data_IF_469745343869
#
_entry.id   IF_469745343869
#
_cell.length_a   1.000
_cell.length_b   1.000
_cell.length_c   1.000
_cell.angle_alpha   90.00
_cell.angle_beta   90.00
_cell.angle_gamma   90.00
#
_symmetry.space_group_name_H-M   'P 1'
#
loop_
_entity.id
_entity.type
_entity.pdbx_description
1 polymer ?
#
# COMPACT_ATOMS: atom_id res chain seq x y z
N UNK A 1 68.71 -42.41 4.02
CA UNK A 1 70.14 -41.68 3.80
C UNK A 1 69.90 -41.37 1.74
N UNK A 2 70.58 -41.35 1.13
CA UNK A 2 70.55 -40.18 -0.42
C UNK A 2 70.39 -41.33 -1.22
N UNK A 3 69.53 -40.73 -2.28
CA UNK A 3 69.55 -40.55 -3.67
C UNK A 3 68.37 -42.16 -4.39
N UNK A 4 67.82 -41.72 -5.26
CA UNK A 4 67.77 -40.39 -6.56
C UNK A 4 67.81 -41.12 -7.89
N UNK A 5 66.66 -40.36 -8.96
CA UNK A 5 66.74 -40.75 -9.98
C UNK A 5 66.18 -42.00 -10.82
N UNK A 6 65.38 -42.15 -11.89
CA UNK A 6 64.82 -41.31 -13.03
C UNK A 6 63.56 -41.29 -13.09
N UNK A 7 62.23 -40.77 -13.83
CA UNK A 7 61.33 -40.98 -14.85
C UNK A 7 61.14 -39.51 -15.65
N UNK A 8 61.24 -39.56 -16.65
CA UNK A 8 61.05 -38.25 -17.72
C UNK A 8 60.41 -36.96 -17.66
N UNK A 9 60.99 -36.24 -17.94
CA UNK A 9 59.80 -34.62 -18.19
C UNK A 9 59.29 -34.34 -19.35
N UNK A 10 57.71 -34.35 -19.73
CA UNK A 10 57.21 -33.28 -20.69
C UNK A 10 57.22 -31.80 -19.97
N UNK A 11 57.15 -31.07 -21.14
CA UNK A 11 56.63 -29.56 -20.09
C UNK A 11 55.19 -30.06 -20.50
N UNK A 12 54.10 -28.98 -20.32
CA UNK A 12 53.85 -28.34 -20.58
C UNK A 12 53.78 -26.75 -19.62
N UNK A 13 54.26 -25.45 -20.35
CA UNK A 13 53.38 -24.12 -20.25
C UNK A 13 52.65 -23.91 -18.70
N UNK A 14 53.58 -23.08 -18.32
CA UNK A 14 52.71 -23.07 -16.69
C UNK A 14 51.43 -21.54 -17.32
N UNK A 15 50.48 -22.08 -16.52
CA UNK A 15 49.38 -20.75 -16.16
C UNK A 15 48.89 -21.19 -14.33
N UNK A 16 49.67 -19.92 -13.94
CA UNK A 16 49.55 -20.69 -12.32
C UNK A 16 48.18 -19.70 -12.16
N UNK A 17 47.16 -20.39 -11.86
CA UNK A 17 46.03 -20.06 -11.68
C UNK A 17 45.97 -19.67 -9.92
N UNK A 18 46.33 -18.61 -9.35
CA UNK A 18 46.44 -18.51 -7.95
C UNK A 18 45.33 -18.09 -7.54
N UNK A 19 44.59 -18.95 -7.15
CA UNK A 19 43.73 -19.19 -5.81
C UNK A 19 43.60 -17.76 -4.84
N UNK A 20 43.58 -16.96 -5.18
CA UNK A 20 42.94 -15.60 -4.60
C UNK A 20 41.48 -15.75 -3.46
N UNK A 21 41.15 -16.39 -2.76
CA UNK A 21 39.89 -16.05 -2.06
C UNK A 21 39.57 -14.55 -2.15
N UNK A 22 38.68 -14.21 -2.92
CA UNK A 22 38.16 -13.31 -3.67
C UNK A 22 37.41 -12.47 -2.57
N UNK A 23 37.87 -12.15 -1.44
CA UNK A 23 37.61 -10.99 -0.82
C UNK A 23 36.92 -10.05 -1.32
N UNK A 24 35.83 -8.73 -0.55
CA UNK A 24 35.32 -7.62 -1.17
C UNK A 24 34.06 -7.39 -2.14
N UNK A 25 32.67 -7.69 -1.18
CA UNK A 25 32.42 -6.47 -1.54
C UNK A 25 30.62 -7.35 -0.43
N UNK A 26 31.30 -7.54 0.96
CA UNK A 26 30.01 -7.15 2.20
C UNK A 26 30.24 -6.26 3.16
N UNK A 27 29.85 -4.82 2.28
CA UNK A 27 29.59 -3.51 3.14
C UNK A 27 28.03 -4.31 3.94
N UNK A 28 28.38 -4.93 4.59
CA UNK A 28 27.11 -5.00 5.60
C UNK A 28 27.84 -4.54 6.56
N UNK A 29 26.68 -3.83 6.72
CA UNK A 29 26.96 -2.72 7.70
C UNK A 29 26.74 -3.79 9.39
N UNK A 30 27.61 -4.10 9.98
CA UNK A 30 27.59 -4.18 11.35
C UNK A 30 26.89 -4.01 12.13
N UNK A 31 25.94 -3.95 12.80
CA UNK A 31 25.50 -3.55 13.69
C UNK A 31 26.23 -3.23 15.12
N UNK A 32 26.46 -2.80 15.04
CA UNK A 32 27.14 -1.75 16.45
C UNK A 32 26.67 -1.96 17.72
N UNK A 33 27.46 -3.03 18.58
CA UNK A 33 27.05 -3.03 20.25
C UNK A 33 26.59 -1.94 20.72
N UNK A 34 25.57 -1.61 21.51
CA UNK A 34 24.71 -0.29 22.19
C UNK A 34 24.08 0.35 21.06
N UNK A 35 23.67 -0.37 19.76
CA UNK A 35 22.98 0.18 18.62
C UNK A 35 21.77 0.25 19.18
N UNK A 36 20.91 1.20 19.48
CA UNK A 36 19.56 1.09 19.52
C UNK A 36 18.78 1.15 18.00
N UNK A 37 17.95 -0.11 18.47
CA UNK A 37 17.39 -0.78 16.91
C UNK A 37 15.77 -0.71 17.47
N UNK A 38 15.14 -0.89 16.17
CA UNK A 38 13.51 -1.30 16.07
C UNK A 38 13.20 -2.57 15.03
N UNK A 39 13.30 -3.60 16.02
CA UNK A 39 12.69 -4.97 15.23
C UNK A 39 11.24 -5.28 15.34
N UNK A 40 10.85 -5.50 13.84
CA UNK A 40 9.82 -5.92 13.45
C UNK A 40 9.18 -7.19 14.14
N UNK A 41 8.30 -7.42 14.59
CA UNK A 41 7.86 -9.45 15.71
C UNK A 41 6.50 -9.65 14.54
N UNK A 42 6.93 -10.35 13.81
CA UNK A 42 6.30 -11.10 12.56
C UNK A 42 4.52 -12.21 13.24
N UNK A 43 4.99 -12.19 14.45
CA UNK A 43 4.23 -12.76 15.20
C UNK A 43 3.18 -11.93 15.90
N UNK A 44 3.95 -10.91 16.32
CA UNK A 44 2.19 -10.15 17.09
C UNK A 44 2.46 -8.80 16.29
N UNK A 45 2.81 -8.29 14.96
CA UNK A 45 2.48 -7.73 13.85
C UNK A 45 2.82 -6.14 14.48
N UNK A 46 4.05 -5.94 15.35
CA UNK A 46 4.75 -4.47 15.91
C UNK A 46 5.77 -4.51 16.10
N UNK A 47 6.40 -2.94 16.14
CA UNK A 47 7.85 -2.74 16.55
C UNK A 47 8.03 -2.21 17.41
N UNK A 48 9.22 -3.42 18.21
CA UNK A 48 9.23 -3.08 19.39
C UNK A 48 11.12 -2.40 19.59
N UNK A 49 11.31 -1.40 20.16
CA UNK A 49 12.57 -0.71 20.11
C UNK A 49 13.64 -1.76 20.91
N UNK A 50 14.61 -2.02 21.39
CA UNK A 50 15.49 -2.38 21.74
C UNK A 50 16.74 -1.69 21.31
N UNK A 51 17.96 -2.48 22.40
CA UNK A 51 19.52 -2.10 21.69
C UNK A 51 20.10 -3.81 21.34
N UNK A 52 21.25 -3.46 20.13
CA UNK A 52 22.01 -4.89 20.30
C UNK A 52 23.19 -4.63 21.69
N UNK A 53 22.99 -5.44 22.42
CA UNK A 53 23.79 -5.63 23.18
C UNK A 53 24.92 -6.58 23.33
N UNK A 54 24.80 -7.82 22.57
CA UNK A 54 25.70 -8.94 22.22
C UNK A 54 25.68 -9.38 20.89
N UNK A 55 26.48 -9.74 20.28
CA UNK A 55 26.40 -10.50 19.00
C UNK A 55 27.46 -11.53 18.44
N UNK A 56 27.26 -12.71 17.83
CA UNK A 56 28.13 -13.78 17.99
C UNK A 56 27.82 -14.59 16.90
N UNK A 57 28.80 -15.43 15.89
CA UNK A 57 28.51 -16.29 14.96
C UNK A 57 28.38 -17.53 15.45
N UNK A 58 26.62 -18.09 14.93
CA UNK A 58 26.80 -19.07 15.00
C UNK A 58 26.28 -19.90 13.33
N UNK A 59 26.65 -21.30 13.39
CA UNK A 59 26.13 -22.17 11.78
C UNK A 59 27.18 -20.79 10.82
N UNK A 60 27.12 -20.04 10.55
CA UNK A 60 27.70 -19.13 9.55
C UNK A 60 27.05 -18.04 9.67
N UNK A 61 25.97 -17.90 10.63
CA UNK A 61 25.19 -16.87 10.78
C UNK A 61 25.29 -16.02 12.04
N UNK A 62 25.27 -14.51 11.74
CA UNK A 62 25.31 -13.34 12.87
C UNK A 62 24.17 -12.79 13.45
N UNK A 63 24.04 -13.84 14.84
CA UNK A 63 23.54 -13.54 15.61
C UNK A 63 23.19 -12.20 16.51
N UNK A 64 22.26 -11.20 16.41
CA UNK A 64 22.44 -10.51 17.36
C UNK A 64 21.43 -10.34 18.67
N UNK A 65 22.28 -10.41 20.07
CA UNK A 65 21.50 -9.88 21.09
C UNK A 65 20.52 -8.84 20.82
N UNK A 66 19.30 -8.90 21.27
CA UNK A 66 18.85 -7.52 21.20
C UNK A 66 18.08 -7.68 22.48
N UNK A 67 17.98 -6.51 23.53
CA UNK A 67 17.22 -6.23 24.77
C UNK A 67 16.49 -5.42 24.62
N UNK A 68 15.37 -5.52 24.76
CA UNK A 68 13.54 -4.49 24.73
C UNK A 68 13.94 -3.61 25.68
N UNK A 69 12.55 -3.05 25.52
CA UNK A 69 12.38 -1.87 27.03
C UNK A 69 11.43 -2.68 27.88
N UNK A 70 10.49 -3.63 27.54
CA UNK A 70 10.50 -4.81 28.98
C UNK A 70 10.84 -4.92 29.46
N UNK A 71 12.33 -5.06 28.73
CA UNK A 71 13.43 -5.59 29.58
C UNK A 71 13.70 -7.83 29.27
N UNK A 72 12.25 -8.40 28.14
CA UNK A 72 12.75 -9.01 27.34
C UNK A 72 14.17 -9.66 26.12
N UNK A 73 14.23 -10.30 26.28
CA UNK A 73 15.71 -10.71 25.48
C UNK A 73 15.53 -11.44 24.57
N UNK A 74 16.18 -11.43 23.02
CA UNK A 74 16.41 -12.40 21.79
C UNK A 74 17.21 -12.59 21.13
N UNK A 75 17.73 -13.32 20.32
CA UNK A 75 18.46 -13.23 19.19
C UNK A 75 17.96 -13.31 18.07
N UNK A 76 18.62 -12.27 17.62
CA UNK A 76 17.87 -12.21 16.36
C UNK A 76 18.65 -12.01 14.96
N UNK A 77 18.56 -12.92 13.99
CA UNK A 77 19.15 -12.99 12.71
C UNK A 77 19.03 -11.98 11.95
N UNK A 78 19.40 -10.52 12.29
CA UNK A 78 19.00 -9.13 11.62
C UNK A 78 19.20 -9.04 10.35
N UNK A 79 20.08 -10.36 9.56
CA UNK A 79 19.87 -9.99 7.57
C UNK A 79 18.25 -10.24 7.22
N UNK A 80 17.93 -11.17 8.45
CA UNK A 80 16.41 -11.70 7.52
C UNK A 80 15.21 -11.46 8.64
N UNK A 81 15.50 -10.89 9.30
CA UNK A 81 14.16 -10.17 10.08
C UNK A 81 14.08 -8.30 9.75
N UNK A 82 13.25 -7.35 9.74
CA UNK A 82 12.76 -6.40 9.66
C UNK A 82 13.28 -5.56 10.76
N UNK A 83 14.51 -4.82 10.77
CA UNK A 83 14.78 -3.71 11.67
C UNK A 83 15.10 -2.69 10.96
N UNK A 84 14.99 -1.32 12.26
CA UNK A 84 15.66 -0.21 11.63
C UNK A 84 16.19 0.65 12.85
N UNK A 85 17.35 1.40 12.33
CA UNK A 85 18.44 2.01 13.22
C UNK A 85 17.34 2.85 14.04
N UNK A 86 17.68 3.58 14.87
CA UNK A 86 16.96 4.18 15.98
C UNK A 86 17.68 5.96 15.61
N UNK A 87 19.14 6.10 14.87
CA UNK A 87 18.94 7.30 14.20
C UNK A 87 18.52 7.42 13.17
N UNK A 88 18.32 6.79 12.28
CA UNK A 88 17.55 6.46 10.95
C UNK A 88 15.84 7.69 11.19
N UNK A 89 15.26 6.67 12.63
CA UNK A 89 14.09 7.18 13.15
C UNK A 89 14.22 8.64 13.60
N UNK A 90 15.09 8.37 14.59
CA UNK A 90 14.84 10.21 15.39
C UNK A 90 15.31 11.21 13.93
N UNK A 91 16.00 11.02 12.71
CA UNK A 91 16.20 12.14 11.00
C UNK A 91 14.57 12.01 11.00
N UNK A 92 14.03 11.01 10.74
CA UNK A 92 13.19 10.90 10.02
C UNK A 92 11.91 12.33 10.71
N UNK A 93 11.85 11.70 12.08
CA UNK A 93 10.75 12.41 13.12
C UNK A 93 11.35 14.21 12.88
N UNK A 94 12.51 14.01 12.75
CA UNK A 94 13.43 15.39 13.34
C UNK A 94 12.71 16.50 11.94
N UNK A 95 12.99 15.40 10.65
CA UNK A 95 12.83 16.49 9.37
C UNK A 95 11.31 16.43 9.38
N UNK A 96 10.01 15.51 9.49
CA UNK A 96 8.99 15.73 9.84
C UNK A 96 8.68 16.96 10.66
N UNK A 97 9.30 16.99 11.79
CA UNK A 97 8.90 18.16 12.56
C UNK A 97 9.46 19.64 12.44
N UNK A 98 10.48 19.60 11.34
CA UNK A 98 10.87 20.91 11.12
C UNK A 98 10.13 21.26 10.00
N UNK A 99 9.44 20.62 8.84
CA UNK A 99 9.01 20.45 7.64
C UNK A 99 7.16 21.32 8.25
N UNK A 100 6.74 20.53 9.42
CA UNK A 100 5.40 21.20 9.72
C UNK A 100 5.90 22.77 10.63
N UNK A 101 6.92 23.27 11.28
CA UNK A 101 7.35 24.72 11.60
C UNK A 101 7.67 25.21 10.41
N UNK A 102 8.24 24.35 9.87
CA UNK A 102 8.14 25.84 7.97
C UNK A 102 6.73 25.92 7.48
N UNK A 103 6.12 24.60 7.74
CA UNK A 103 4.82 25.43 6.78
C UNK A 103 3.92 26.09 7.68
N UNK A 104 3.68 26.14 9.47
CA UNK A 104 3.62 27.00 10.19
C UNK A 104 4.06 28.51 9.70
N UNK A 105 5.33 28.75 9.64
CA UNK A 105 5.87 30.28 9.24
C UNK A 105 5.75 30.80 7.91
N UNK A 106 4.90 29.86 6.90
CA UNK A 106 4.38 30.19 5.56
C UNK A 106 3.30 30.97 5.62
N UNK A 107 2.78 31.06 6.68
CA UNK A 107 1.22 31.34 6.23
C UNK A 107 1.65 33.26 7.59
N UNK A 108 1.82 34.41 6.34
CA UNK A 108 1.67 35.57 7.38
C UNK A 108 0.29 36.09 6.37
N UNK A 109 -0.53 35.34 6.81
CA UNK A 109 -1.86 36.04 6.73
C UNK A 109 -2.90 35.70 8.00
N UNK A 110 -2.62 35.84 9.00
CA UNK A 110 -3.53 36.53 10.53
C UNK A 110 -3.14 37.44 10.98
N UNK A 111 -2.97 38.64 9.72
CA UNK A 111 -2.98 40.26 10.48
C UNK A 111 -4.11 40.78 10.00
N UNK A 112 -4.76 41.46 11.69
CA UNK A 112 -6.34 41.74 11.24
C UNK A 112 -7.10 42.80 10.76
N UNK A 113 -8.01 42.15 10.23
CA UNK A 113 -8.85 42.94 8.94
C UNK A 113 -10.03 44.08 10.05
N UNK A 114 -9.42 44.77 9.95
CA UNK A 114 -10.12 46.33 10.35
C UNK A 114 -11.35 46.24 9.60
N UNK A 115 -12.88 46.29 10.17
CA UNK A 115 -13.83 46.23 9.03
C UNK A 115 -14.31 47.53 8.74
N UNK A 116 -14.57 47.30 7.51
CA UNK A 116 -15.04 48.44 6.78
C UNK A 116 -16.33 49.37 7.23
N UNK A 117 -16.19 50.67 6.62
CA UNK A 117 -17.07 51.76 7.18
C UNK A 117 -18.40 51.83 6.36
N UNK A 118 -19.63 51.48 6.76
CA UNK A 118 -20.72 51.47 5.62
C UNK A 118 -21.14 53.02 5.53
N UNK A 119 -21.25 52.37 3.85
CA UNK A 119 -22.13 54.15 3.42
C UNK A 119 -22.84 54.32 4.10
N UNK A 120 -23.30 55.56 4.12
CA UNK A 120 -24.71 56.56 5.02
C UNK A 120 -25.30 57.16 4.01
N UNK A 121 -26.50 56.77 3.85
CA UNK A 121 -27.85 57.96 2.82
C UNK A 121 -28.15 59.27 3.56
N UNK A 122 -28.20 60.04 2.35
CA UNK A 122 -28.51 61.06 2.39
C UNK A 122 -30.22 61.17 3.90
N UNK A 123 -29.85 62.72 4.26
CA UNK A 123 -30.37 63.38 4.38
C UNK A 123 -30.42 64.87 4.83
N UNK A 124 -30.26 66.00 4.16
CA UNK A 124 -31.06 67.41 4.33
C UNK A 124 -30.18 68.20 5.77
N UNK A 125 -29.55 69.50 5.45
CA UNK A 125 -29.92 70.77 6.19
C UNK A 125 -28.24 71.16 7.28
N UNK A 126 -28.37 72.14 6.56
CA UNK A 126 -28.00 73.66 7.45
C UNK A 126 -26.01 74.02 7.98
N UNK A 127 -26.48 75.13 7.84
CA UNK A 127 -25.25 76.17 8.69
C UNK A 127 -24.23 75.70 9.04
N UNK A 128 -23.11 76.28 8.10
CA UNK A 128 -22.30 77.41 8.80
C UNK A 128 -21.73 77.21 9.90
N UNK A 129 -20.05 77.75 9.69
CA UNK A 129 -19.05 78.65 10.55
C UNK A 129 -18.12 77.93 11.50
N UNK A 130 -17.18 77.68 11.11
CA UNK A 130 -15.95 78.07 11.67
C UNK A 130 -15.77 77.99 13.19
N UNK A 131 -14.72 77.47 14.03
CA UNK A 131 -13.59 77.86 13.67
C UNK A 131 -12.47 76.62 14.77
N UNK A 132 -10.95 77.23 14.62
CA UNK A 132 -10.00 76.60 14.80
C UNK A 132 -10.07 76.81 16.46
N UNK A 133 -8.68 75.79 16.56
CA UNK A 133 -7.45 76.03 17.67
C UNK A 133 -7.65 75.13 18.86
N UNK A 134 -6.72 74.52 19.35
CA UNK A 134 -6.65 74.61 21.19
C UNK A 134 -6.37 72.96 21.81
N UNK A 135 -5.19 72.16 21.83
CA UNK A 135 -3.98 72.75 22.53
C UNK A 135 -4.03 71.81 23.63
N UNK A 136 -3.11 71.11 24.24
CA UNK A 136 -2.38 70.40 25.63
C UNK A 136 -3.68 70.52 26.86
N UNK A 137 -3.28 69.40 27.44
CA UNK A 137 -2.27 69.24 28.16
C UNK A 137 -2.25 67.49 29.32
N UNK A 138 -1.11 66.94 29.43
CA UNK A 138 -1.19 66.47 30.89
C UNK A 138 -1.74 65.62 31.44
N UNK A 139 -1.02 64.11 32.10
CA UNK A 139 -0.98 63.63 33.48
C UNK A 139 -2.19 63.15 34.20
N UNK A 140 -2.24 62.14 34.92
CA UNK A 140 -1.60 61.04 35.41
C UNK A 140 -2.02 60.71 36.49
N UNK A 141 -1.29 59.20 37.41
CA UNK A 141 -1.16 58.77 38.30
C UNK A 141 -2.33 57.70 38.55
N UNK A 142 -2.33 56.13 38.57
CA UNK A 142 -1.19 55.76 39.85
C UNK A 142 -2.92 55.07 41.47
N UNK A 143 -2.16 54.05 41.35
CA UNK A 143 -2.74 53.16 42.62
C UNK A 143 -4.23 52.62 42.09
N UNK A 144 -4.60 51.07 43.04
CA UNK A 144 -3.47 50.08 43.84
C UNK A 144 -4.63 49.08 44.76
N UNK A 145 -3.93 47.86 44.27
CA UNK A 145 -4.72 46.52 45.15
C UNK A 145 -5.31 46.79 46.53
N UNK A 146 -6.00 46.21 46.64
CA UNK A 146 -6.23 45.05 47.85
C UNK A 146 -6.66 43.84 46.95
N UNK A 147 -6.90 42.86 47.65
CA UNK A 147 -6.57 40.79 47.59
C UNK A 147 -7.49 40.67 49.04
N UNK A 148 -7.55 39.05 48.60
CA UNK A 148 -8.17 38.40 49.72
C UNK A 148 -9.86 38.06 49.71
N UNK A 149 -10.39 37.25 49.97
CA UNK A 149 -9.78 35.68 50.38
C UNK A 149 -11.00 34.54 49.85
N UNK A 150 -10.59 33.57 50.15
CA UNK A 150 -11.41 32.03 50.09
C UNK A 150 -12.39 31.96 51.16
N UNK A 151 -13.67 31.22 51.05
CA UNK A 151 -13.70 29.69 51.40
C UNK A 151 -14.68 28.86 50.95
N UNK A 152 -14.65 27.36 51.01
CA UNK A 152 -15.41 26.54 50.70
C UNK A 152 -15.92 25.58 52.10
N UNK A 153 -16.93 24.92 51.70
CA UNK A 153 -17.81 24.01 51.37
C UNK A 153 -18.89 23.77 51.99
N UNK A 154 -20.37 23.09 51.33
CA UNK A 154 -21.41 22.74 52.29
C UNK A 154 -21.58 20.59 50.83
N UNK A 155 -21.69 20.07 52.13
CA UNK A 155 -21.69 18.62 51.67
C UNK A 155 -22.92 17.49 51.23
N UNK A 156 -23.19 16.34 50.52
CA UNK A 156 -23.76 15.77 51.24
C UNK A 156 -23.95 14.46 51.03
N UNK A 157 -24.44 13.43 51.54
CA UNK A 157 -24.14 12.07 52.17
C UNK A 157 -24.65 10.72 51.31
N UNK A 158 -23.61 9.80 51.58
CA UNK A 158 -23.35 8.31 51.84
C UNK A 158 -24.85 7.68 51.06
N UNK A 159 -24.22 5.93 50.38
CA UNK A 159 -24.68 4.37 50.64
C UNK A 159 -23.84 3.73 50.64
N UNK A 160 -23.42 2.94 52.01
CA UNK A 160 -22.86 1.95 51.55
C UNK A 160 -23.37 0.66 51.81
N UNK A 161 -22.58 -0.54 51.57
CA UNK A 161 -22.77 -1.65 51.40
C UNK A 161 -21.88 -2.46 51.79
N UNK A 162 -22.05 -3.92 52.27
CA UNK A 162 -21.71 -4.54 53.50
C UNK A 162 -20.95 -5.55 53.10
N UNK A 163 -19.82 -5.85 53.69
CA UNK A 163 -18.76 -7.20 53.57
C UNK A 163 -19.19 -8.38 54.44
N UNK A 164 -19.59 -9.61 53.48
CA UNK A 164 -20.10 -10.93 54.14
C UNK A 164 -18.52 -11.65 54.68
N UNK A 165 -18.59 -11.90 56.13
CA UNK A 165 -17.18 -12.66 56.55
C UNK A 165 -17.99 -14.01 56.96
N UNK A 166 -17.30 -15.10 56.59
CA UNK A 166 -17.97 -16.46 56.50
C UNK A 166 -17.02 -17.65 57.23
N UNK A 167 -17.63 -18.49 58.31
CA UNK A 167 -16.63 -18.78 59.18
C UNK A 167 -15.79 -20.24 58.51
N UNK A 168 -14.69 -20.61 59.48
CA UNK A 168 -14.45 -22.06 58.93
C UNK A 168 -15.36 -22.68 59.75
N UNK A 169 -15.12 -24.26 58.96
CA UNK A 169 -16.35 -25.18 59.64
C UNK A 169 -15.31 -26.56 59.24
N UNK A 170 -15.06 -27.74 60.70
CA UNK A 170 -13.65 -28.82 60.11
C UNK A 170 -15.07 -30.01 60.30
N UNK A 171 -15.38 -30.46 58.73
CA UNK A 171 -16.28 -32.05 58.97
C UNK A 171 -15.35 -32.94 58.22
N UNK A 172 -15.11 -34.40 58.87
CA UNK A 172 -14.62 -35.11 58.01
C UNK A 172 -15.49 -36.27 57.07
N UNK A 173 -15.36 -36.63 56.02
CA UNK A 173 -15.48 -38.11 55.04
C UNK A 173 -16.88 -38.03 54.51
N UNK A 174 -16.81 -38.15 53.20
CA UNK A 174 -17.31 -39.22 52.93
C UNK A 174 -16.48 -39.57 51.37
N UNK A 175 -16.00 -40.72 50.91
CA UNK A 175 -15.60 -40.88 49.33
C UNK A 175 -16.17 -40.67 48.24
N UNK A 176 -17.00 -39.74 47.67
CA UNK A 176 -17.78 -39.68 46.23
C UNK A 176 -16.52 -40.23 45.55
N UNK A 177 -16.68 -41.28 44.55
CA UNK A 177 -15.98 -41.02 43.46
C UNK A 177 -16.02 -39.94 42.13
N UNK A 178 -16.04 -38.99 42.85
CA UNK A 178 -16.57 -37.44 40.89
C UNK A 178 -15.47 -38.33 39.70
N UNK A 179 -16.59 -38.96 39.19
CA UNK A 179 -16.76 -39.30 37.67
C UNK A 179 -15.52 -38.07 36.81
N UNK A 180 -14.44 -38.17 36.87
CA UNK A 180 -13.60 -37.02 36.20
C UNK A 180 -14.26 -36.73 34.39
N UNK A 181 -15.61 -36.25 34.29
CA UNK A 181 -15.88 -35.56 33.20
C UNK A 181 -14.47 -35.08 31.74
N UNK A 182 -14.21 -35.77 31.63
CA UNK A 182 -13.25 -35.65 30.08
C UNK A 182 -13.88 -34.42 29.71
N UNK A 183 -13.19 -32.84 29.33
CA UNK A 183 -13.58 -31.90 28.87
C UNK A 183 -14.49 -32.61 27.50
N UNK A 184 -15.73 -32.49 27.21
CA UNK A 184 -16.17 -32.86 25.65
C UNK A 184 -15.61 -32.33 24.42
N UNK A 185 -14.99 -33.11 23.58
CA UNK A 185 -13.89 -32.83 22.63
C UNK A 185 -14.97 -31.85 21.92
N UNK A 186 -14.80 -30.45 21.47
CA UNK A 186 -15.06 -29.35 20.70
C UNK A 186 -15.45 -30.38 19.28
N UNK A 187 -16.29 -30.00 19.17
CA UNK A 187 -16.86 -30.66 17.50
C UNK A 187 -15.92 -29.95 16.61
N UNK A 188 -15.37 -30.67 15.86
CA UNK A 188 -14.10 -30.02 14.76
C UNK A 188 -14.56 -28.66 13.93
N UNK A 189 -14.29 -27.87 14.32
CA UNK A 189 -15.07 -26.15 14.01
C UNK A 189 -15.06 -26.74 12.10
N UNK A 190 -16.44 -26.50 11.57
CA UNK A 190 -16.42 -26.91 10.52
C UNK A 190 -15.64 -26.07 9.69
N UNK A 191 -14.80 -26.29 8.65
CA UNK A 191 -13.79 -25.69 7.77
C UNK A 191 -14.89 -25.10 6.62
N UNK A 192 -15.31 -23.66 6.83
CA UNK A 192 -16.11 -23.28 5.85
C UNK A 192 -15.63 -23.82 4.55
N UNK A 193 -16.02 -24.28 3.53
CA UNK A 193 -16.25 -24.97 1.90
C UNK A 193 -15.49 -23.57 1.48
N UNK A 194 -14.43 -23.31 1.19
CA UNK A 194 -13.71 -22.42 0.04
C UNK A 194 -15.17 -21.77 -0.75
N UNK A 195 -14.43 -20.48 -1.16
CA UNK A 195 -15.64 -19.97 -2.46
C UNK A 195 -15.23 -20.72 -3.83
N UNK A 196 -15.76 -20.92 -4.39
CA UNK A 196 -15.78 -21.64 -5.36
C UNK A 196 -15.17 -20.50 -6.51
N UNK A 197 -14.05 -20.99 -6.84
CA UNK A 197 -13.08 -20.24 -7.86
C UNK A 197 -13.85 -19.89 -9.36
N UNK A 198 -14.12 -18.58 -9.45
CA UNK A 198 -14.59 -18.11 -10.58
C UNK A 198 -13.78 -17.50 -11.79
N UNK A 199 -13.57 -17.35 -12.94
CA UNK A 199 -12.52 -16.74 -14.21
C UNK A 199 -14.04 -16.08 -15.36
N UNK A 200 -14.34 -14.72 -14.84
CA UNK A 200 -14.83 -13.68 -15.72
C UNK A 200 -14.21 -13.14 -16.25
N UNK A 201 -14.18 -13.36 -17.66
CA UNK A 201 -13.62 -12.91 -18.68
C UNK A 201 -14.62 -11.85 -19.30
N UNK A 202 -14.02 -10.50 -19.56
CA UNK A 202 -14.83 -9.51 -19.77
C UNK A 202 -13.93 -9.05 -21.34
N UNK A 203 -14.48 -7.92 -22.13
CA UNK A 203 -13.77 -7.81 -23.34
C UNK A 203 -12.28 -7.03 -23.08
N UNK A 204 -11.53 -7.04 -24.33
CA UNK A 204 -10.42 -6.05 -24.41
C UNK A 204 -9.26 -6.85 -23.39
N UNK A 205 -9.29 -8.16 -23.13
CA UNK A 205 -8.83 -9.31 -22.86
C UNK A 205 -8.47 -9.20 -20.71
N UNK A 206 -9.88 -8.23 -20.42
CA UNK A 206 -9.94 -8.31 -18.75
C UNK A 206 -10.53 -9.61 -18.07
N UNK A 207 -9.65 -10.00 -17.12
CA UNK A 207 -10.22 -11.00 -16.65
C UNK A 207 -10.50 -11.13 -15.10
N UNK A 208 -11.80 -10.85 -14.60
CA UNK A 208 -11.80 -11.11 -12.95
C UNK A 208 -11.70 -12.20 -12.15
N UNK A 209 -10.87 -12.92 -11.87
CA UNK A 209 -10.61 -13.78 -10.76
C UNK A 209 -11.26 -13.44 -9.19
N UNK A 210 -12.46 -14.50 -9.22
CA UNK A 210 -13.06 -14.51 -7.64
C UNK A 210 -13.13 -15.74 -6.70
N UNK A 211 -12.86 -15.54 -5.49
CA UNK A 211 -12.72 -16.79 -5.23
C UNK A 211 -10.91 -17.43 -4.72
N UNK A 212 -9.78 -16.40 -5.38
CA UNK A 212 -8.36 -16.69 -5.52
C UNK A 212 -7.75 -16.56 -4.17
N UNK A 213 -8.07 -15.42 -3.54
CA UNK A 213 -7.60 -15.15 -2.67
C UNK A 213 -8.67 -15.13 -1.26
N UNK A 214 -8.13 -16.32 -0.59
CA UNK A 214 -8.92 -16.28 0.55
C UNK A 214 -8.49 -15.65 1.73
N UNK A 215 -8.97 -15.72 2.95
CA UNK A 215 -9.02 -14.61 4.26
C UNK A 215 -7.49 -15.04 4.52
N UNK A 216 -6.51 -15.85 4.59
CA UNK A 216 -5.52 -16.06 4.99
C UNK A 216 -4.17 -15.44 3.98
N UNK A 217 -4.69 -15.43 2.78
CA UNK A 217 -3.79 -14.34 1.76
C UNK A 217 -4.34 -13.46 1.49
N UNK A 218 -5.53 -12.83 2.10
CA UNK A 218 -6.03 -11.47 2.45
C UNK A 218 -5.17 -10.67 3.48
N UNK A 219 -4.88 -11.33 4.27
CA UNK A 219 -4.13 -11.21 5.39
C UNK A 219 -2.78 -11.11 5.18
N UNK A 220 -2.14 -12.22 4.47
CA UNK A 220 -0.86 -11.96 4.27
C UNK A 220 -0.42 -10.88 3.26
N UNK A 221 -1.08 -10.45 2.63
CA UNK A 221 -1.21 -9.24 1.51
C UNK A 221 -1.60 -7.81 2.13
N UNK A 222 -2.32 -7.73 3.10
CA UNK A 222 -2.22 -6.81 4.07
C UNK A 222 -0.91 -6.69 4.71
N UNK A 223 -0.82 -7.64 5.75
CA UNK A 223 0.24 -7.35 6.62
C UNK A 223 1.64 -6.78 5.52
N UNK A 224 1.81 -7.76 4.62
CA UNK A 224 3.21 -7.45 3.57
C UNK A 224 2.60 -5.61 3.32
N UNK A 225 1.76 -5.47 2.73
CA UNK A 225 1.56 -4.45 2.39
C UNK A 225 1.82 -3.05 3.24
N UNK A 226 1.55 -3.74 4.75
CA UNK A 226 1.91 -2.23 5.67
C UNK A 226 3.05 -2.45 6.38
N UNK A 227 3.64 -3.33 6.50
CA UNK A 227 4.78 -3.80 6.69
C UNK A 227 5.79 -3.39 5.98
N UNK A 228 6.36 -3.89 4.45
CA UNK A 228 7.01 -3.24 3.32
C UNK A 228 6.40 -1.38 3.09
N UNK A 229 5.52 -1.05 3.17
CA UNK A 229 4.60 0.35 3.29
C UNK A 229 5.12 1.14 4.49
N UNK A 230 5.06 0.60 5.64
CA UNK A 230 6.01 1.40 6.78
C UNK A 230 7.46 1.79 6.33
N UNK A 231 8.66 1.18 5.59
CA UNK A 231 9.91 1.39 5.32
C UNK A 231 9.86 2.74 4.65
N UNK A 232 8.95 2.59 3.95
CA UNK A 232 8.68 3.25 2.57
C UNK A 232 8.05 5.01 2.95
N UNK A 233 6.87 4.87 3.84
CA UNK A 233 6.68 6.33 4.20
C UNK A 233 7.48 6.39 5.13
N UNK A 234 8.02 5.78 6.43
CA UNK A 234 9.61 6.76 6.93
C UNK A 234 10.41 7.20 6.62
N UNK A 235 10.41 7.05 5.26
CA UNK A 235 11.96 7.14 4.16
C UNK A 235 11.58 8.52 3.84
N UNK A 236 10.64 8.94 4.02
CA UNK A 236 10.52 10.55 3.45
C UNK A 236 10.30 10.63 2.03
N UNK A 237 9.88 9.58 1.18
CA UNK A 237 9.54 9.81 0.38
C UNK A 237 8.61 9.41 -0.65
N UNK A 238 7.51 9.49 0.50
CA UNK A 238 5.82 8.94 0.13
C UNK A 238 5.34 10.53 -1.31
N UNK A 239 5.42 9.54 -2.62
CA UNK A 239 5.35 11.26 -3.45
C UNK A 239 4.08 12.38 -3.06
N UNK A 240 4.50 13.19 -2.35
CA UNK A 240 3.00 14.23 -2.06
C UNK A 240 2.26 14.70 -3.59
N UNK A 241 3.18 13.98 -4.68
CA UNK A 241 1.87 14.38 -5.71
C UNK A 241 0.99 13.75 -5.98
N UNK A 242 0.65 12.32 -5.26
CA UNK A 242 -0.46 11.32 -5.32
C UNK A 242 -1.08 11.14 -3.73
N UNK A 243 -0.01 11.23 -2.76
CA UNK A 243 -0.81 11.62 -1.24
C UNK A 243 -1.18 12.38 -0.78
N UNK A 244 -2.21 12.61 -0.53
CA UNK A 244 -3.09 13.83 0.60
C UNK A 244 -3.69 14.88 -0.77
N UNK A 245 -3.67 14.45 -2.04
CA UNK A 245 -4.30 14.85 -3.35
C UNK A 245 -6.04 14.59 -2.53
N UNK A 246 -6.86 15.81 -2.17
CA UNK A 246 -8.24 15.24 -1.79
C UNK A 246 -8.93 14.32 -2.84
N UNK A 247 -9.39 13.08 -2.29
CA UNK A 247 -10.30 12.31 -2.97
C UNK A 247 -9.46 11.48 -4.24
N UNK A 248 -8.13 11.29 -3.98
CA UNK A 248 -7.22 10.23 -4.30
C UNK A 248 -6.89 9.11 -3.33
N UNK A 249 -6.10 7.74 -3.45
CA UNK A 249 -5.82 6.92 -2.49
C UNK A 249 -4.33 7.52 -2.35
N UNK A 250 -3.89 7.00 -1.13
CA UNK A 250 -2.58 7.49 -0.35
C UNK A 250 -1.66 6.02 -1.30
N UNK A 251 -0.72 6.29 -1.25
CA UNK A 251 0.61 5.36 -2.06
C UNK A 251 0.70 4.80 -0.32
N UNK A 252 0.39 3.46 -0.55
CA UNK A 252 1.19 3.04 1.05
C UNK A 252 2.66 2.07 0.82
N UNK A 253 2.19 1.33 -0.21
CA UNK A 253 4.13 0.75 -0.87
C UNK A 253 3.88 1.16 -2.39
N UNK A 254 4.63 1.36 -3.24
CA UNK A 254 5.78 0.79 -4.06
C UNK A 254 7.60 0.27 -4.42
N UNK A 255 7.71 -0.41 -4.70
CA UNK A 255 8.55 -0.99 -5.17
C UNK A 255 8.93 -1.31 -6.50
N UNK A 256 10.16 -0.94 -7.15
CA UNK A 256 10.48 -0.97 -8.54
C UNK A 256 9.13 -0.32 -9.33
N UNK A 257 8.39 0.70 -9.14
CA UNK A 257 7.60 1.19 -10.18
C UNK A 257 7.59 3.11 -10.54
N UNK A 258 8.07 3.54 -9.73
CA UNK A 258 8.72 5.11 -10.42
C UNK A 258 10.06 5.14 -10.30
N UNK A 259 10.81 4.25 -9.24
CA UNK A 259 12.52 4.31 -9.18
C UNK A 259 12.78 2.52 -9.32
N UNK A 260 14.15 2.61 -9.15
CA UNK A 260 14.76 1.08 -9.16
C UNK A 260 15.03 0.70 -7.67
N UNK A 261 14.50 -0.38 -7.37
CA UNK A 261 14.76 -0.54 -5.38
C UNK A 261 15.95 0.06 -5.16
N UNK A 262 16.02 0.39 -3.94
CA UNK A 262 16.99 0.51 -3.24
C UNK A 262 17.92 -0.11 -2.78
N UNK A 263 19.09 -0.57 -2.46
CA UNK A 263 19.72 -1.72 -1.95
C UNK A 263 19.48 -2.06 -0.78
N UNK A 264 18.61 -1.43 0.44
CA UNK A 264 18.53 -1.52 1.76
C UNK A 264 16.82 -2.33 1.37
N UNK A 265 15.57 -1.62 0.46
CA UNK A 265 14.36 -2.01 -0.04
C UNK A 265 14.24 -3.44 -0.45
N UNK A 266 13.98 -4.63 0.50
CA UNK A 266 13.70 -5.62 -0.16
C UNK A 266 12.60 -5.98 -0.67
N UNK A 267 12.82 -6.67 -1.93
CA UNK A 267 11.30 -7.04 -2.68
C UNK A 267 10.10 -7.45 -1.77
N UNK A 268 9.03 -6.77 -2.07
CA UNK A 268 7.51 -7.43 -1.04
C UNK A 268 7.11 -9.00 -1.58
N UNK A 269 8.19 -9.49 -1.17
CA UNK A 269 8.51 -11.55 -1.85
C UNK A 269 6.81 -12.17 -1.43
N UNK A 270 6.64 -11.92 -0.48
CA UNK A 270 4.80 -12.50 -0.20
C UNK A 270 3.99 -11.89 -0.87
N UNK A 271 3.69 -11.33 -1.33
CA UNK A 271 2.72 -10.30 -2.28
C UNK A 271 2.98 -10.59 -3.44
N UNK A 272 4.65 -10.85 -4.34
CA UNK A 272 4.71 -11.65 -5.71
C UNK A 272 4.41 -12.83 -5.49
N UNK A 273 4.45 -13.92 -4.65
CA UNK A 273 4.20 -15.31 -4.49
C UNK A 273 2.52 -15.69 -4.42
N UNK A 274 2.43 -14.46 -3.94
CA UNK A 274 0.63 -14.80 -4.55
C UNK A 274 -0.05 -14.28 -5.65
N UNK A 275 1.04 -13.16 -6.01
CA UNK A 275 0.24 -13.68 -7.48
C UNK A 275 0.87 -14.03 -8.37
N UNK A 276 2.23 -15.19 -8.33
CA UNK A 276 2.82 -16.17 -8.86
C UNK A 276 2.15 -17.13 -9.19
N UNK A 277 1.03 -17.53 -7.78
CA UNK A 277 0.38 -18.64 -7.41
C UNK A 277 -0.82 -18.52 -8.43
N UNK A 278 -1.53 -17.22 -8.23
CA UNK A 278 -2.81 -17.02 -9.08
C UNK A 278 -2.89 -16.85 -9.83
N UNK A 279 -1.55 -16.23 -10.81
CA UNK A 279 -0.96 -16.67 -11.73
C UNK A 279 -1.43 -17.97 -12.86
N UNK A 280 -0.48 -19.19 -12.06
CA UNK A 280 -0.11 -20.15 -12.33
C UNK A 280 -1.80 -21.29 -12.05
N UNK A 281 -2.61 -20.74 -11.35
CA UNK A 281 -4.18 -21.39 -10.75
C UNK A 281 -5.27 -20.96 -12.34
N UNK A 282 -4.79 -19.72 -12.29
CA UNK A 282 -5.55 -19.27 -13.50
C UNK A 282 -5.26 -19.69 -14.83
N UNK A 283 -3.61 -19.82 -14.90
CA UNK A 283 -3.49 -19.95 -16.21
C UNK A 283 -3.41 -21.80 -16.02
N UNK A 284 -3.70 -22.85 -15.21
CA UNK A 284 -4.01 -23.99 -15.17
C UNK A 284 -5.50 -24.23 -15.23
N UNK A 285 -6.46 -23.28 -14.99
CA UNK A 285 -7.67 -22.89 -15.49
C UNK A 285 -8.00 -22.89 -16.58
N UNK A 286 -6.83 -21.66 -17.23
CA UNK A 286 -6.92 -21.32 -18.99
C UNK A 286 -6.74 -22.75 -19.37
N UNK A 287 -5.54 -23.69 -19.62
CA UNK A 287 -5.03 -24.96 -19.90
C UNK A 287 -6.29 -26.40 -19.75
N UNK A 288 -6.67 -26.29 -18.64
CA UNK A 288 -8.11 -27.59 -18.25
C UNK A 288 -8.92 -27.64 -18.81
N UNK A 289 -9.55 -25.97 -20.12
CA UNK A 289 -10.62 -26.54 -20.58
C UNK A 289 -12.00 -27.02 -20.68
N UNK A 290 -12.28 -26.46 -18.97
CA UNK A 290 -13.09 -27.07 -18.52
C UNK A 290 -14.89 -26.90 -19.19
N UNK A 291 -15.02 -27.03 -19.99
CA UNK A 291 -16.86 -27.73 -20.44
C UNK A 291 -17.89 -26.66 -20.68
N UNK A 292 -17.21 -25.36 -19.52
CA UNK A 292 -18.56 -24.84 -18.70
C UNK A 292 -18.65 -23.54 -19.26
N UNK A 293 -17.88 -23.43 -19.60
CA UNK A 293 -18.72 -21.82 -20.55
C UNK A 293 -17.73 -21.37 -21.88
N UNK A 294 -18.64 -21.13 -22.37
CA UNK A 294 -17.74 -20.10 -24.14
C UNK A 294 -16.64 -20.24 -24.20
N UNK A 295 -16.40 -20.97 -25.26
CA UNK A 295 -14.89 -21.07 -26.04
C UNK A 295 -14.10 -20.34 -25.91
N UNK A 296 -12.96 -20.19 -25.45
CA UNK A 296 -12.24 -19.23 -25.01
C UNK A 296 -12.03 -18.67 -26.45
N UNK A 297 -11.37 -19.08 -27.50
CA UNK A 297 -11.40 -18.60 -29.60
C UNK A 297 -12.78 -17.80 -29.94
N UNK A 298 -13.87 -18.33 -29.48
CA UNK A 298 -15.37 -17.46 -29.68
C UNK A 298 -15.38 -16.44 -28.66
N UNK A 299 -15.00 -16.32 -27.62
CA UNK A 299 -15.18 -14.92 -27.14
C UNK A 299 -14.06 -14.23 -27.44
N UNK A 300 -12.93 -14.26 -28.10
CA UNK A 300 -11.91 -13.57 -28.66
C UNK A 300 -12.56 -13.00 -29.74
N UNK A 301 -12.75 -14.17 -30.50
CA UNK A 301 -13.80 -13.63 -32.32
C UNK A 301 -14.98 -12.96 -31.72
N UNK A 302 -15.71 -12.82 -30.65
CA UNK A 302 -17.36 -12.23 -30.90
C UNK A 302 -16.61 -11.03 -30.19
N UNK A 303 -15.77 -10.75 -29.01
CA UNK A 303 -15.42 -9.33 -28.87
C UNK A 303 -14.50 -8.38 -29.86
N UNK A 304 -13.55 -9.11 -30.58
CA UNK A 304 -12.99 -8.86 -31.80
C UNK A 304 -14.48 -8.14 -33.18
N UNK A 305 -15.43 -8.98 -33.30
CA UNK A 305 -16.31 -8.40 -33.88
C UNK A 305 -17.29 -7.52 -33.38
N UNK A 306 -17.90 -7.20 -32.19
CA UNK A 306 -18.50 -6.33 -31.52
C UNK A 306 -17.74 -4.97 -31.61
N UNK A 307 -15.82 -4.97 -31.28
CA UNK A 307 -15.31 -3.87 -31.77
C UNK A 307 -14.96 -3.91 -33.45
N UNK A 308 -15.51 -4.28 -34.23
CA UNK A 308 -15.70 -4.53 -35.33
C UNK A 308 -16.96 -4.23 -35.65
N UNK A 309 -18.33 -3.91 -35.34
CA UNK A 309 -19.12 -3.31 -35.09
C UNK A 309 -19.57 -1.68 -35.16
N UNK A 310 -19.00 -1.64 -33.55
CA UNK A 310 -18.66 -0.18 -32.91
C UNK A 310 -17.49 0.71 -34.23
N UNK A 311 -16.94 -0.15 -35.17
CA UNK A 311 -15.42 0.83 -35.68
C UNK A 311 -16.31 0.91 -37.71
N UNK A 312 -17.23 0.32 -37.74
CA UNK A 312 -18.02 0.81 -38.97
C UNK A 312 -18.53 1.61 -39.25
N UNK A 313 -19.21 2.36 -37.89
CA UNK A 313 -20.69 3.63 -38.07
C UNK A 313 -20.68 4.37 -39.08
N UNK A 314 -19.31 5.25 -39.09
CA UNK A 314 -19.06 6.51 -40.05
C UNK A 314 -18.44 6.80 -41.01
N UNK A 315 -18.10 5.88 -41.88
CA UNK A 315 -17.54 6.38 -43.44
C UNK A 315 -18.39 5.72 -44.53
N UNK A 316 -19.57 6.59 -44.89
CA UNK A 316 -19.96 6.65 -46.08
C UNK A 316 -19.92 8.13 -46.03
N UNK A 317 -18.93 8.79 -47.22
CA UNK A 317 -18.84 10.86 -47.51
C UNK A 317 -18.00 10.93 -47.49
N UNK A 318 -16.99 11.72 -48.53
CA UNK A 318 -16.49 12.64 -48.88
C UNK A 318 -14.76 12.04 -48.24
N UNK A 319 -14.01 12.07 -49.84
CA UNK A 319 -12.80 12.26 -49.58
C UNK A 319 -12.23 13.72 -50.12
N UNK A 320 -11.18 13.89 -48.42
CA UNK A 320 -11.02 15.31 -48.16
C UNK A 320 -9.11 14.32 -47.47
N UNK A 321 -8.16 15.19 -47.88
CA UNK A 321 -6.74 14.99 -47.96
C UNK A 321 -6.28 15.81 -46.95
N UNK A 322 -6.83 15.16 -45.86
CA UNK A 322 -5.66 15.72 -44.21
C UNK A 322 -4.93 14.38 -43.76
N UNK A 323 -3.88 14.58 -42.93
CA UNK A 323 -2.89 13.58 -42.48
C UNK A 323 -3.33 13.13 -40.99
N UNK A 324 -3.59 11.63 -41.65
CA UNK A 324 -4.00 10.28 -41.00
C UNK A 324 -3.69 10.27 -39.52
N UNK A 325 -4.02 11.18 -38.40
CA UNK A 325 -3.96 10.87 -37.16
C UNK A 325 -5.29 10.36 -36.49
N UNK A 326 -6.01 9.47 -37.50
CA UNK A 326 -7.30 8.62 -37.01
C UNK A 326 -6.47 7.58 -35.85
N UNK A 327 -7.56 7.88 -34.89
CA UNK A 327 -7.66 6.61 -33.82
C UNK A 327 -7.39 4.91 -34.28
N UNK A 328 -6.24 4.61 -34.46
CA UNK A 328 -6.04 3.54 -35.46
C UNK A 328 -6.66 2.17 -34.82
N UNK A 329 -8.39 1.80 -35.49
CA UNK A 329 -8.82 0.86 -34.95
C UNK A 329 -7.96 -0.31 -34.45
N UNK A 330 -7.35 -0.92 -33.47
CA UNK A 330 -6.71 -1.53 -33.42
C UNK A 330 -6.41 -2.79 -34.42
N UNK A 331 -5.30 -2.45 -34.84
CA UNK A 331 -5.13 -3.34 -36.42
C UNK A 331 -4.83 -4.79 -35.99
N UNK A 332 -5.73 -5.56 -36.79
CA UNK A 332 -6.16 -7.19 -36.21
C UNK A 332 -5.12 -7.93 -35.64
N UNK A 333 -4.01 -7.78 -36.47
CA UNK A 333 -2.33 -8.22 -36.10
C UNK A 333 -2.11 -7.84 -34.73
N UNK A 334 -2.53 -6.29 -34.25
CA UNK A 334 -1.53 -5.90 -33.07
C UNK A 334 -2.78 -6.12 -31.52
N UNK A 335 -3.99 -5.73 -31.73
CA UNK A 335 -4.96 -6.26 -30.94
C UNK A 335 -5.23 -7.67 -30.80
N UNK A 336 -4.64 -8.60 -31.33
CA UNK A 336 -5.09 -10.06 -31.02
C UNK A 336 -4.06 -10.49 -30.22
N UNK A 337 -2.59 -9.87 -30.82
CA UNK A 337 -1.05 -10.25 -29.52
C UNK A 337 -1.29 -9.53 -28.30
N UNK A 338 -1.88 -8.27 -28.30
CA UNK A 338 -1.40 -7.69 -26.85
C UNK A 338 -2.59 -8.18 -25.89
N UNK A 339 -3.92 -8.46 -26.29
CA UNK A 339 -4.69 -8.79 -25.16
C UNK A 339 -5.00 -10.56 -24.27
N UNK A 340 -3.57 -11.46 -25.31
CA UNK A 340 -3.02 -12.52 -24.57
C UNK A 340 -2.48 -12.21 -23.03
N UNK A 341 -2.39 -12.65 -22.04
CA UNK A 341 -1.79 -12.89 -20.82
C UNK A 341 -0.79 -13.67 -21.47
N UNK A 342 0.50 -13.49 -20.91
CA UNK A 342 2.00 -14.25 -21.82
C UNK A 342 1.78 -15.25 -21.29
N UNK A 343 3.01 -16.44 -21.31
CA UNK A 343 2.73 -17.79 -20.86
C UNK A 343 3.68 -17.58 -19.88
N UNK A 344 4.49 -17.26 -19.08
CA UNK A 344 5.33 -17.17 -18.39
C UNK A 344 5.56 -15.99 -17.33
N UNK A 345 4.99 -15.40 -15.88
CA UNK A 345 4.66 -14.00 -15.39
C UNK A 345 6.75 -13.63 -15.14
N UNK A 346 6.84 -12.61 -15.42
CA UNK A 346 7.72 -12.02 -14.96
C UNK A 346 7.39 -10.90 -13.68
N UNK A 347 6.78 -10.85 -12.50
CA UNK A 347 6.88 -9.89 -11.66
C UNK A 347 7.57 -8.76 -11.27
N UNK A 348 8.00 -7.50 -11.73
CA UNK A 348 8.78 -6.71 -11.49
C UNK A 348 8.89 -5.53 -10.35
N UNK A 349 7.42 -4.96 -10.33
CA UNK A 349 6.82 -4.39 -9.37
C UNK A 349 5.74 -4.24 -8.66
N UNK A 350 5.94 -3.69 -7.57
CA UNK A 350 4.27 -3.75 -7.08
C UNK A 350 4.20 -2.13 -6.69
N UNK A 351 2.84 -1.70 -6.47
CA UNK A 351 2.38 -0.80 -5.58
C UNK A 351 1.09 -0.94 -4.61
N UNK A 352 0.86 -0.05 -3.75
CA UNK A 352 0.05 -0.40 -3.00
C UNK A 352 -0.44 0.59 -2.35
N UNK A 353 -2.12 0.68 -2.93
CA UNK A 353 -2.67 1.99 -2.73
C UNK A 353 -3.91 1.63 -1.35
N UNK A 354 -3.79 2.86 -0.16
CA UNK A 354 -4.92 2.84 0.48
C UNK A 354 -5.76 3.91 0.33
N UNK A 355 -7.28 2.94 0.14
CA UNK A 355 -8.90 4.74 -0.38
C UNK A 355 -9.34 4.40 1.22
N UNK A 356 -9.63 5.53 1.12
CA UNK A 356 -10.42 5.90 2.06
C UNK A 356 -12.22 6.24 2.02
N UNK A 357 -12.99 6.32 2.74
CA UNK A 357 -14.41 6.64 1.97
C UNK A 357 -14.54 7.64 0.78
N UNK A 358 -15.23 7.54 -0.40
CA UNK A 358 -15.19 8.32 -1.28
C UNK A 358 -13.90 9.15 -2.22
N UNK A 359 -12.78 7.73 -1.91
CA UNK A 359 -11.73 7.99 -3.04
C UNK A 359 -11.92 7.43 -4.01
N UNK A 360 -11.29 8.29 -4.90
CA UNK A 360 -11.21 7.45 -6.62
C UNK A 360 -10.01 7.46 -7.00
N UNK A 361 -9.90 6.84 -8.12
CA UNK A 361 -8.32 7.14 -8.36
C UNK A 361 -8.50 7.40 -10.08
N UNK A 362 -7.97 8.52 -10.94
CA UNK A 362 -8.04 9.17 -12.39
C UNK A 362 -8.34 8.01 -13.15
N UNK A 363 -8.46 8.65 -14.56
CA UNK A 363 -8.33 8.19 -15.94
C UNK A 363 -6.68 8.00 -15.96
N UNK A 364 -6.19 6.83 -15.85
CA UNK A 364 -4.79 6.95 -16.18
C UNK A 364 -4.09 5.29 -16.53
N UNK A 365 -3.27 5.32 -17.78
CA UNK A 365 -2.72 3.98 -18.31
C UNK A 365 -1.46 3.73 -17.10
N UNK A 366 -0.83 2.32 -16.86
CA UNK A 366 -0.14 2.06 -16.24
C UNK A 366 1.02 2.32 -16.93
N UNK A 367 2.43 2.05 -16.24
CA UNK A 367 3.82 2.32 -16.83
C UNK A 367 4.41 0.62 -16.84
N UNK A 368 3.44 -0.05 -17.35
CA UNK A 368 3.85 -1.71 -17.33
C UNK A 368 4.23 -1.67 -18.67
N UNK A 369 4.06 -0.80 -19.35
CA UNK A 369 5.07 -0.66 -20.77
C UNK A 369 4.22 -1.57 -21.87
N UNK A 370 4.41 -1.76 -23.06
CA UNK A 370 4.00 -2.50 -24.08
C UNK A 370 3.43 -3.79 -24.37
N UNK A 371 4.01 -4.50 -23.06
CA UNK A 371 3.39 -6.00 -22.91
C UNK A 371 3.14 -6.12 -21.49
N UNK A 372 2.96 -4.68 -21.24
CA UNK A 372 2.53 -5.00 -19.63
C UNK A 372 1.30 -5.35 -18.82
N UNK A 373 1.39 -6.70 -18.07
CA UNK A 373 0.06 -7.06 -17.57
C UNK A 373 -0.07 -6.64 -16.38
N UNK A 374 -0.93 -6.30 -15.67
CA UNK A 374 -1.24 -5.93 -14.09
C UNK A 374 -1.80 -7.41 -13.31
N UNK A 375 -1.35 -7.68 -12.53
CA UNK A 375 -2.45 -8.36 -11.52
C UNK A 375 -2.53 -7.62 -10.15
N UNK A 376 -4.30 -7.35 -10.26
CA UNK A 376 -4.63 -6.41 -9.35
C UNK A 376 -5.65 -7.13 -8.35
N UNK A 377 -5.21 -7.13 -7.04
CA UNK A 377 -5.83 -7.37 -5.51
C UNK A 377 -6.94 -6.20 -5.30
N UNK A 378 -7.80 -7.01 -4.69
CA UNK A 378 -8.82 -5.93 -4.06
C UNK A 378 -8.89 -6.71 -2.17
N UNK A 379 -8.85 -5.87 -2.04
CA UNK A 379 -9.32 -5.92 -0.40
C UNK A 379 -9.76 -5.07 0.41
N UNK A 380 -10.96 -5.08 1.60
CA UNK A 380 -11.78 -4.48 1.84
C UNK A 380 -13.10 -3.52 1.29
N UNK A 381 -13.66 -2.62 1.39
CA UNK A 381 -15.07 -1.92 0.07
C UNK A 381 -14.63 -2.62 -1.01
N UNK A 382 -15.95 -2.44 -1.38
CA UNK A 382 -15.84 -2.99 -2.61
C UNK A 382 -15.62 -1.89 -3.47
N UNK A 383 -15.42 -1.91 -4.84
CA UNK A 383 -15.61 -0.42 -5.66
C UNK A 383 -15.78 -0.90 -7.27
N UNK A 384 -16.26 0.57 -7.81
CA UNK A 384 -16.39 0.33 -9.17
C UNK A 384 -14.90 0.83 -10.11
N UNK A 385 -14.37 -0.33 -10.62
CA UNK A 385 -13.28 -0.17 -11.54
C UNK A 385 -13.66 -0.14 -13.34
N UNK A 386 -13.40 1.39 -13.84
CA UNK A 386 -14.10 1.77 -14.97
C UNK A 386 -12.61 1.18 -16.24
N UNK A 387 -12.91 0.63 -17.25
CA UNK A 387 -12.28 0.78 -18.06
C UNK A 387 -12.75 1.16 -19.40
N UNK A 388 -11.95 1.53 -20.70
CA UNK A 388 -11.93 1.81 -22.00
C UNK A 388 -11.62 0.75 -22.78
N UNK A 389 -12.76 0.05 -23.61
CA UNK A 389 -12.29 -0.56 -24.59
C UNK A 389 -11.62 -0.41 -25.74
N UNK A 390 -10.60 0.57 -25.56
CA UNK A 390 -9.81 1.18 -27.13
C UNK A 390 -8.56 1.56 -26.23
N UNK A 391 -7.48 1.24 -27.44
CA UNK A 391 -5.83 1.68 -26.52
C UNK A 391 -5.65 3.36 -26.68
N UNK A 392 -5.22 3.67 -25.46
CA UNK A 392 -5.25 4.98 -25.13
C UNK A 392 -4.14 5.52 -24.49
N UNK A 393 -2.77 5.34 -24.53
CA UNK A 393 -1.42 5.37 -24.09
C UNK A 393 -1.32 6.24 -23.16
N UNK A 394 -2.00 7.78 -24.03
CA UNK A 394 -1.49 9.15 -23.56
C UNK A 394 -2.65 9.94 -23.31
N UNK A 395 -2.71 10.63 -22.37
CA UNK A 395 -4.09 11.53 -21.94
C UNK A 395 -5.15 12.36 -23.40
N UNK A 396 -4.09 12.82 -24.31
CA UNK A 396 -5.22 13.01 -25.24
C UNK A 396 -6.03 11.99 -25.63
N UNK A 397 -5.78 10.70 -26.52
CA UNK A 397 -6.18 10.11 -27.04
C UNK A 397 -7.24 9.25 -25.61
N UNK A 398 -7.05 9.26 -24.36
CA UNK A 398 -7.88 8.83 -23.32
C UNK A 398 -8.98 9.83 -23.22
N UNK A 399 -9.35 11.32 -23.43
CA UNK A 399 -10.05 12.05 -23.55
C UNK A 399 -11.07 11.57 -25.20
N UNK A 400 -10.23 11.67 -25.86
CA UNK A 400 -10.83 11.14 -27.34
C UNK A 400 -11.78 9.88 -27.19
N UNK A 401 -10.76 8.94 -26.85
CA UNK A 401 -11.86 7.50 -26.39
C UNK A 401 -13.22 7.54 -25.83
N UNK A 402 -12.76 8.37 -24.39
CA UNK A 402 -13.87 8.71 -23.50
C UNK A 402 -14.86 9.28 -24.45
N UNK A 403 -14.59 10.20 -25.25
CA UNK A 403 -16.21 10.77 -25.84
C UNK A 403 -16.90 9.91 -26.99
N UNK A 404 -16.19 8.88 -27.24
CA UNK A 404 -16.26 7.92 -28.19
C UNK A 404 -17.25 6.56 -27.93
N UNK A 405 -16.21 6.08 -26.65
CA UNK A 405 -16.84 4.94 -26.36
C UNK A 405 -17.31 5.07 -24.71
N UNK A 406 -18.11 4.77 -24.27
CA UNK A 406 -18.93 4.21 -23.57
C UNK A 406 -17.72 3.38 -22.10
N UNK A 407 -17.39 3.77 -21.28
CA UNK A 407 -16.66 2.96 -19.95
C UNK A 407 -17.21 1.54 -19.38
N UNK A 408 -16.63 0.63 -19.75
CA UNK A 408 -17.02 -0.86 -18.99
C UNK A 408 -16.40 -0.86 -17.56
N UNK A 409 -17.81 -1.26 -16.97
CA UNK A 409 -18.08 -1.02 -15.57
C UNK A 409 -17.68 -2.42 -14.94
N UNK A 410 -17.15 -2.77 -13.65
CA UNK A 410 -16.62 -4.11 -13.37
C UNK A 410 -16.99 -3.23 -12.00
N UNK A 411 -17.66 -4.01 -10.97
CA UNK A 411 -18.07 -3.90 -9.54
C UNK A 411 -16.63 -5.18 -9.16
N UNK A 412 -15.88 -4.72 -8.12
CA UNK A 412 -14.88 -5.48 -7.86
C UNK A 412 -14.79 -5.37 -6.36
N UNK A 413 -14.90 -6.51 -5.45
CA UNK A 413 -14.94 -7.18 -4.21
C UNK A 413 -14.10 -7.72 -3.33
N UNK A 414 -13.74 -7.39 -2.12
CA UNK A 414 -13.09 -8.21 -1.40
C UNK A 414 -12.64 -9.38 -1.99
N UNK A 415 -11.04 -10.38 -2.03
CA UNK A 415 -10.79 -11.07 -2.15
C UNK A 415 -10.92 -11.19 -4.20
N UNK A 416 -11.37 -10.61 -4.99
CA UNK A 416 -11.47 -10.40 -6.33
C UNK A 416 -9.92 -10.13 -6.72
N UNK A 417 -9.24 -10.64 -7.93
CA UNK A 417 -8.39 -10.36 -8.49
C UNK A 417 -8.82 -9.69 -9.91
N UNK A 418 -8.29 -8.67 -10.43
CA UNK A 418 -8.16 -8.55 -12.21
C UNK A 418 -6.61 -8.63 -12.67
N UNK A 419 -7.30 -9.33 -13.91
CA UNK A 419 -5.54 -9.50 -14.76
C UNK A 419 -6.03 -8.59 -15.78
N UNK A 420 -5.36 -7.51 -16.14
CA UNK A 420 -5.42 -6.84 -17.45
C UNK A 420 -4.47 -6.42 -18.08
N UNK A 421 -4.70 -5.30 -19.22
CA UNK A 421 -3.03 -5.42 -19.84
C UNK A 421 -2.96 -3.66 -19.39
N UNK A 422 -2.39 -3.50 -17.93
CA UNK A 422 -1.94 -1.93 -17.75
C UNK A 422 -1.36 -1.06 -18.88
N UNK A 423 -0.30 -1.27 -19.50
CA UNK A 423 0.44 -0.19 -20.55
C UNK A 423 -0.42 0.17 -21.71
N UNK A 424 -1.70 -0.12 -21.62
CA UNK A 424 -2.18 0.26 -22.99
C UNK A 424 -4.44 0.64 -22.48
N UNK A 425 -4.42 -0.29 -21.50
CA UNK A 425 -5.86 -0.41 -21.44
C UNK A 425 -6.16 1.27 -20.38
N UNK A 426 -7.10 1.96 -20.73
CA UNK A 426 -7.11 2.93 -19.58
C UNK A 426 -8.68 2.74 -18.85
N UNK A 427 -8.16 3.20 -17.40
CA UNK A 427 -8.86 2.61 -16.63
C UNK A 427 -8.55 3.66 -15.03
N UNK A 428 -10.00 3.59 -14.93
CA UNK A 428 -10.20 4.10 -13.29
C UNK A 428 -11.04 3.83 -12.15
N UNK A 429 -10.94 4.05 -10.70
CA UNK A 429 -11.73 3.68 -10.21
C UNK A 429 -12.83 4.92 -9.72
N UNK A 430 -13.90 4.83 -10.21
CA UNK A 430 -15.00 6.15 -9.78
C UNK A 430 -15.30 6.37 -8.75
N UNK A 431 -15.60 4.99 -7.63
CA UNK A 431 -15.76 5.10 -6.17
C UNK A 431 -15.22 3.88 -5.62
N UNK A 432 -15.33 3.80 -4.62
CA UNK A 432 -15.04 3.04 -3.33
C UNK A 432 -16.63 2.67 -2.41
N UNK A 433 -16.75 2.10 -2.17
CA UNK A 433 -18.34 1.76 -1.14
C UNK A 433 -17.75 2.20 0.27
N UNK A 434 -18.64 2.63 1.09
CA UNK A 434 -18.19 3.18 2.55
C UNK A 434 -18.12 2.14 3.54
N UNK A 435 -19.17 0.57 3.17
CA UNK A 435 -18.76 0.10 4.23
C UNK A 435 -17.53 -1.12 3.77
N UNK A 436 -16.69 -1.13 5.36
CA UNK A 436 -15.84 -2.33 5.37
C UNK A 436 -16.38 -3.65 5.21
N UNK A 437 -16.05 -4.47 4.59
CA UNK A 437 -16.86 -5.83 4.91
C UNK A 437 -16.25 -6.64 6.54
N UNK A 438 -16.77 -7.00 7.30
CA UNK A 438 -16.57 -7.61 7.94
C UNK A 438 -14.71 -8.32 8.40
N UNK A 439 -14.66 -9.22 7.74
CA UNK A 439 -13.51 -9.74 7.19
C UNK A 439 -11.99 -9.54 7.41
N UNK A 440 -12.25 -7.87 6.47
CA UNK A 440 -10.93 -7.26 6.28
C UNK A 440 -11.18 -5.83 7.50
N UNK A 441 -12.46 -5.47 8.21
CA UNK A 441 -12.27 -4.82 9.67
C UNK A 441 -11.50 -5.84 10.58
N UNK A 442 -11.81 -7.13 10.40
CA UNK A 442 -10.68 -7.75 11.55
C UNK A 442 -9.35 -7.70 12.17
N UNK A 443 -8.94 -7.35 10.38
CA UNK A 443 -7.28 -7.34 9.86
C UNK A 443 -6.73 -6.15 9.89
N UNK A 444 -7.40 -5.00 9.77
CA UNK A 444 -7.25 -3.76 8.81
C UNK A 444 -6.80 -2.88 10.47
N UNK A 445 -5.70 -2.98 10.73
CA UNK A 445 -5.17 -1.76 11.75
C UNK A 445 -5.27 -0.42 11.07
N UNK A 446 -5.11 0.37 9.90
CA UNK A 446 -5.45 1.16 10.30
C UNK A 446 -6.84 2.04 9.63
N UNK A 447 -7.72 2.06 10.58
CA UNK A 447 -9.53 2.47 9.84
C UNK A 447 -9.71 3.55 9.00
N UNK A 448 -8.53 4.69 9.03
CA UNK A 448 -8.89 5.24 7.89
C UNK A 448 -9.09 4.73 6.12
N UNK A 449 -8.37 3.77 5.80
CA UNK A 449 -8.17 3.20 4.75
C UNK A 449 -9.90 2.27 4.72
N UNK A 450 -10.70 2.19 4.06
CA UNK A 450 -11.82 0.97 3.61
C UNK A 450 -11.56 0.09 3.01
N UNK A 451 -10.56 0.05 1.65
CA UNK A 451 -10.00 -0.50 0.61
C UNK A 451 -8.88 -0.27 0.88
N UNK A 452 -8.24 -1.52 0.37
CA UNK A 452 -6.43 -1.76 -0.54
C UNK A 452 -6.82 -2.08 -1.92
N UNK A 453 -5.70 -1.85 -2.53
CA UNK A 453 -5.23 -2.11 -3.73
C UNK A 453 -3.75 -2.44 -3.77
N UNK A 454 -4.17 -3.81 -4.16
CA UNK A 454 -2.36 -4.29 -4.50
C UNK A 454 -2.30 -5.00 -5.39
N UNK A 455 -1.04 -4.16 -6.58
CA UNK A 455 -0.94 -4.37 -7.98
C UNK A 455 0.51 -4.54 -8.19
N UNK A 456 0.57 -5.89 -8.65
CA UNK A 456 1.82 -6.35 -9.34
C UNK A 456 1.99 -6.40 -10.91
N UNK A 457 2.97 -6.06 -11.44
CA UNK A 457 3.38 -5.83 -13.30
C UNK A 457 3.96 -7.14 -13.38
N UNK A 458 3.59 -7.51 -14.61
CA UNK A 458 4.11 -8.42 -15.22
C UNK A 458 4.90 -7.93 -16.04
N UNK A 459 5.83 -7.82 -16.34
CA UNK A 459 6.54 -7.40 -18.11
C UNK A 459 6.89 -8.60 -18.94
N UNK A 460 6.35 -8.47 -19.94
CA UNK A 460 6.63 -9.40 -21.41
C UNK A 460 7.70 -8.90 -21.76
N UNK A 461 9.40 -9.56 -20.79
CA UNK A 461 10.62 -9.36 -21.55
C UNK A 461 11.23 -8.37 -22.22
N UNK A 462 10.44 -7.03 -21.85
CA UNK A 462 11.16 -5.86 -23.09
C UNK A 462 12.44 -5.31 -22.37
N UNK A 463 13.48 -5.85 -22.65
CA UNK A 463 15.24 -5.72 -22.89
C UNK A 463 15.05 -4.23 -22.68
N UNK A 464 14.32 -3.65 -23.57
CA UNK A 464 14.34 -1.88 -24.10
C UNK A 464 14.48 -0.82 -22.68
N UNK A 465 14.05 -1.58 -21.90
CA UNK A 465 13.60 -0.20 -20.50
C UNK A 465 15.02 0.00 -19.50
N UNK A 466 15.99 -1.19 -19.89
CA UNK A 466 17.00 -1.00 -18.58
C UNK A 466 17.14 -1.64 -18.04
N UNK A 467 15.97 -2.35 -17.32
CA UNK A 467 16.35 -3.05 -16.15
C UNK A 467 16.81 -4.31 -16.68
N UNK A 468 17.97 -4.63 -16.13
CA UNK A 468 18.38 -5.50 -15.80
C UNK A 468 18.10 -6.49 -14.93
#
# INVERSE_FOLDING_TARGET
>A
SCSRSSFLRQRPCGFAMSTRPRSERATQLAVQRSAAIQVYWTSERCWFAGVVDDARWVSGQMLHHVTYKDGDVCWHHLDSEFWLSAHDHADVRTRASVERQAKQWKDPQSADALPAPRPASEASAGSAAASSKGRAERSAEQRRKPSVEDPRPAAKTEASRPVGRATRDTTAGTARKRKRLLPSARPPTQVAALPKRTVKRLPCGVFKLSGFIDEARAQLLFDTALIAGWDFRESGMADHWYTEAKGAPDILLHWNYYSAPRPAQPPPTAIMEVADMVWHEFQAMRAGGGSGDVSLSAALAASANEFRAASRGDKEGEDDERPDHSLLPLSESHGRRSCRPPDDADFRSVLVLGYRPGDSFRWHTDMAGDNGWVCSFSLGASACFEYLPAIAPNAKLRAEARAKVEPIKVRISSGDCLLFHGGYLPHCITYCDVEQPADFAKFNSDPRFVRMNLQVRMYGASRKHGLK
#
